data_IF_664851323724
#
_entry.id   IF_664851323724
#
_cell.length_a   1.000
_cell.length_b   1.000
_cell.length_c   1.000
_cell.angle_alpha   90.00
_cell.angle_beta   90.00
_cell.angle_gamma   90.00
#
_symmetry.space_group_name_H-M   'P 1'
#
loop_
_entity.id
_entity.type
_entity.pdbx_description
1 polymer ?
#
# COMPACT_ATOMS: atom_id res chain seq x y z
N UNK A 1 -2.73 10.92 7.25
CA UNK A 1 -1.62 10.01 6.08
C UNK A 1 -1.71 8.86 5.87
N UNK A 2 -2.49 8.63 4.79
CA UNK A 2 -3.12 7.58 3.80
C UNK A 2 -1.55 6.50 3.22
N UNK A 3 -2.02 5.44 2.98
CA UNK A 3 -0.85 4.64 2.78
C UNK A 3 -1.42 3.84 1.31
N UNK A 4 -0.77 3.21 0.94
CA UNK A 4 -1.21 2.35 -0.60
C UNK A 4 -0.09 0.73 0.21
N UNK A 5 -1.18 -0.21 0.54
CA UNK A 5 -0.33 -1.61 1.30
C UNK A 5 -0.95 -2.32 -0.38
N UNK A 6 0.12 -3.19 -0.33
CA UNK A 6 0.25 -4.61 -0.99
C UNK A 6 0.36 -5.99 -0.14
N UNK A 7 -0.67 -6.82 -0.48
CA UNK A 7 -0.95 -7.73 0.30
C UNK A 7 -0.92 -9.10 -0.27
N UNK A 8 -0.13 -10.10 0.46
CA UNK A 8 -0.09 -11.33 -0.37
C UNK A 8 -1.34 -11.88 -0.59
N UNK A 9 -2.42 -12.78 -1.19
CA UNK A 9 -3.80 -13.35 -0.56
C UNK A 9 -3.50 -14.80 -0.25
N UNK A 10 -2.38 -15.21 -0.62
CA UNK A 10 -2.09 -16.97 -0.15
C UNK A 10 -1.90 -16.90 1.53
N UNK A 11 -1.11 -15.71 2.00
CA UNK A 11 -0.71 -15.53 3.24
C UNK A 11 -1.09 -14.33 4.42
N UNK A 12 -2.22 -13.63 3.45
CA UNK A 12 -2.23 -12.51 4.07
C UNK A 12 -1.26 -11.05 4.26
N UNK A 13 0.03 -11.46 4.19
CA UNK A 13 0.81 -10.55 4.86
C UNK A 13 1.25 -9.80 3.61
N UNK A 14 1.31 -8.41 4.37
CA UNK A 14 1.99 -6.74 3.49
C UNK A 14 2.79 -7.42 3.35
N UNK A 15 3.31 -7.14 1.98
CA UNK A 15 4.59 -7.31 1.19
C UNK A 15 5.05 -5.62 0.93
N UNK A 16 4.21 -4.75 0.76
CA UNK A 16 5.24 -3.72 0.97
C UNK A 16 3.57 -2.62 1.06
N UNK A 17 4.57 -1.07 1.94
CA UNK A 17 3.50 -0.01 2.18
C UNK A 17 4.50 0.55 1.67
N UNK A 18 3.48 2.25 0.63
CA UNK A 18 4.05 3.04 0.22
C UNK A 18 3.05 4.20 0.83
N UNK A 19 3.82 5.24 1.27
CA UNK A 19 3.28 6.51 1.94
C UNK A 19 2.73 7.42 1.00
N UNK A 20 1.43 7.90 0.90
CA UNK A 20 1.39 8.77 -0.18
C UNK A 20 0.61 9.98 0.73
N UNK A 21 0.88 11.00 0.22
CA UNK A 21 0.46 12.60 0.64
C UNK A 21 -0.88 12.65 -0.20
N UNK A 22 -2.09 12.67 0.89
CA UNK A 22 -2.62 13.63 0.09
C UNK A 22 -3.13 15.22 -0.25
N UNK A 23 -2.15 15.46 0.65
CA UNK A 23 -2.31 17.03 0.53
C UNK A 23 -1.94 17.84 -0.73
N UNK A 24 -1.71 17.19 -1.90
CA UNK A 24 -1.05 17.87 -3.17
C UNK A 24 -2.44 17.39 -4.51
N UNK A 25 -2.99 16.82 -4.74
CA UNK A 25 -3.82 16.02 -5.18
C UNK A 25 -5.00 16.08 -5.05
N UNK A 26 -6.12 16.73 -5.20
CA UNK A 26 -7.47 17.00 -5.20
C UNK A 26 -8.55 16.60 -6.33
N UNK A 27 -7.71 16.07 -7.73
CA UNK A 27 -8.11 15.66 -8.92
C UNK A 27 -7.34 14.06 -9.05
N UNK A 28 -6.57 13.45 -8.38
CA UNK A 28 -5.82 12.07 -8.56
C UNK A 28 -6.77 11.11 -8.15
N UNK A 29 -7.35 10.16 -8.81
CA UNK A 29 -8.10 8.84 -9.01
C UNK A 29 -7.59 7.94 -7.74
N UNK A 30 -8.01 7.58 -6.25
CA UNK A 30 -7.40 6.53 -6.10
C UNK A 30 -6.98 5.25 -6.51
N UNK A 31 -7.16 5.13 -7.77
CA UNK A 31 -6.69 3.91 -8.74
C UNK A 31 -5.06 4.76 -9.24
N UNK A 32 -4.93 5.68 -9.12
CA UNK A 32 -3.77 6.33 -9.90
C UNK A 32 -2.43 6.02 -8.64
N UNK A 33 -3.12 6.23 -7.52
CA UNK A 33 -2.17 6.13 -6.42
C UNK A 33 -2.22 4.56 -6.36
N UNK A 34 -2.87 3.11 -6.45
CA UNK A 34 -3.14 2.24 -6.82
C UNK A 34 -1.98 1.48 -7.56
N UNK A 35 -1.94 1.86 -8.97
CA UNK A 35 -0.67 2.05 -10.16
C UNK A 35 0.42 2.31 -9.68
N UNK A 36 0.84 3.43 -9.07
CA UNK A 36 2.19 3.66 -8.63
C UNK A 36 2.51 3.43 -7.45
N UNK A 37 1.95 2.60 -6.44
CA UNK A 37 2.52 2.01 -5.70
C UNK A 37 2.90 0.24 -6.33
N UNK A 38 1.85 0.07 -7.01
CA UNK A 38 2.20 -1.37 -7.95
C UNK A 38 3.68 -1.27 -8.51
N UNK A 39 3.85 -0.27 -9.59
CA UNK A 39 4.86 -0.01 -10.77
C UNK A 39 6.20 -0.20 -9.09
N UNK A 40 6.33 0.53 -8.28
CA UNK A 40 7.30 0.65 -7.27
C UNK A 40 7.51 -0.65 -6.93
N UNK A 41 6.81 -1.62 -6.33
CA UNK A 41 6.96 -2.87 -6.03
C UNK A 41 7.41 -3.98 -7.14
N UNK A 42 7.30 -3.27 -8.05
CA UNK A 42 7.82 -4.43 -9.51
C UNK A 42 9.25 -3.74 -9.44
N UNK A 43 9.43 -2.81 -9.58
CA UNK A 43 10.41 -2.12 -9.84
C UNK A 43 12.06 -2.43 -8.56
N UNK A 44 11.09 -3.16 -7.27
CA UNK A 44 11.72 -3.16 -6.05
C UNK A 44 12.28 -4.69 -6.28
N UNK A 45 11.04 -5.54 -6.87
CA UNK A 45 11.50 -6.66 -7.28
C UNK A 45 10.93 -7.06 -5.83
N UNK A 46 9.91 -6.91 -5.16
CA UNK A 46 8.87 -7.39 -4.71
C UNK A 46 7.73 -8.08 -4.60
N UNK A 47 7.11 -7.90 -6.09
CA UNK A 47 6.44 -8.21 -6.21
C UNK A 47 6.64 -9.14 -7.89
N UNK A 48 5.60 -9.51 -8.92
CA UNK A 48 6.04 -10.21 -10.07
C UNK A 48 4.64 -9.53 -11.03
N UNK A 49 5.13 -8.70 -11.77
CA UNK A 49 3.78 -8.85 -12.91
C UNK A 49 2.79 -9.54 -13.32
N UNK A 50 2.92 -10.95 -13.35
CA UNK A 50 2.84 -12.23 -13.74
C UNK A 50 1.91 -12.22 -12.89
N UNK A 51 2.08 -12.19 -11.83
CA UNK A 51 1.41 -12.52 -10.08
C UNK A 51 0.48 -11.97 -9.77
N UNK A 52 0.02 -10.69 -10.75
CA UNK A 52 -0.92 -9.87 -9.90
C UNK A 52 -1.82 -9.61 -9.54
N UNK A 53 -2.41 -11.06 -10.36
CA UNK A 53 -3.78 -11.76 -9.34
C UNK A 53 -3.71 -12.08 -8.12
N UNK A 54 -2.34 -12.46 -7.48
CA UNK A 54 -2.44 -13.11 -6.24
C UNK A 54 -1.94 -11.75 -4.90
N UNK A 55 -2.18 -10.85 -5.67
CA UNK A 55 -2.15 -9.62 -4.56
C UNK A 55 -3.29 -8.43 -4.93
N UNK A 56 -3.72 -8.29 -3.06
CA UNK A 56 -4.79 -7.46 -3.15
C UNK A 56 -3.82 -6.28 -2.84
N UNK A 57 -4.28 -4.50 -3.31
CA UNK A 57 -3.80 -3.78 -3.31
C UNK A 57 -4.71 -2.52 -2.90
N UNK A 58 -4.74 -2.40 -1.00
CA UNK A 58 -5.85 -1.79 -0.40
C UNK A 58 -5.06 -0.22 0.03
N UNK A 59 -5.97 0.86 -0.32
CA UNK A 59 -5.57 2.10 0.32
C UNK A 59 -6.25 2.06 1.90
N UNK A 60 -5.52 2.14 2.88
CA UNK A 60 -5.49 2.38 4.36
C UNK A 60 -5.36 3.87 4.71
N UNK A 61 -6.41 4.24 5.00
CA UNK A 61 -6.63 5.76 6.35
C UNK A 61 -6.10 5.38 7.41
N UNK A 62 -5.38 6.50 7.48
CA UNK A 62 -4.61 6.48 9.07
C UNK A 62 -4.41 5.74 9.97
N UNK A 63 -2.64 5.66 9.73
CA UNK A 63 -2.01 5.58 10.86
C UNK A 63 -2.52 6.58 11.77
N UNK A 64 -3.56 6.22 12.68
CA UNK A 64 -2.88 7.44 13.99
C UNK A 64 -1.66 7.03 14.76
N UNK A 65 -1.10 8.28 15.26
CA UNK A 65 0.47 7.61 15.59
C UNK A 65 0.80 7.52 16.88
N UNK A 66 -0.41 6.45 17.20
CA UNK A 66 -0.34 5.64 18.58
C UNK A 66 -1.65 4.70 18.83
N UNK A 67 -0.69 3.35 18.19
CA UNK A 67 -1.21 2.50 18.68
C UNK A 67 0.14 1.34 18.79
N UNK A 68 1.53 1.74 19.48
CA UNK A 68 2.36 0.96 20.48
C UNK A 68 2.32 2.13 21.59
N UNK A 69 1.64 2.09 22.02
CA UNK A 69 2.00 2.34 23.46
C UNK A 69 0.92 1.74 24.70
N UNK A 70 2.23 1.14 25.53
CA UNK A 70 1.68 0.23 26.64
C UNK A 70 1.39 -0.71 26.71
N UNK A 71 1.83 -2.20 26.29
CA UNK A 71 2.42 -3.10 27.18
C UNK A 71 3.05 -3.04 28.19
N UNK A 72 2.67 -2.57 29.48
CA UNK A 72 3.58 -2.43 30.42
C UNK A 72 2.41 -2.80 31.98
#
# INVERSE_FOLDING_TARGET
MKNVQIIEKSSGHTIAKYPYLFEFYEDLNDQDFIDDAWELAMEEGLVDESCRENYDLEIIGDIAPDQQSEFL
#
